data_IF_267328237764
#
_entry.id   IF_267328237764
#
_cell.length_a   1.000
_cell.length_b   1.000
_cell.length_c   1.000
_cell.angle_alpha   90.00
_cell.angle_beta   90.00
_cell.angle_gamma   90.00
#
_symmetry.space_group_name_H-M   'P 1'
#
loop_
_entity.id
_entity.type
_entity.pdbx_description
1 polymer ?
#
# COMPACT_ATOMS: atom_id res chain seq x y z
N UNK A 1 -11.33 -12.01 16.94
CA UNK A 1 -11.74 -11.06 16.44
C UNK A 1 -10.56 -10.61 15.53
N UNK A 2 -10.73 -10.77 14.11
CA UNK A 2 -9.71 -10.51 13.23
C UNK A 2 -9.48 -9.21 12.80
N UNK A 3 -8.30 -8.23 13.18
CA UNK A 3 -7.59 -7.30 12.52
C UNK A 3 -7.54 -7.50 11.26
N UNK A 4 -8.10 -7.77 10.24
CA UNK A 4 -7.68 -8.47 8.93
C UNK A 4 -8.48 -6.98 7.63
N UNK A 5 -9.34 -6.46 8.11
CA UNK A 5 -10.53 -5.71 7.56
C UNK A 5 -9.87 -4.31 7.58
N UNK A 6 -8.20 -3.90 8.43
CA UNK A 6 -7.92 -2.70 8.54
C UNK A 6 -7.33 -2.12 7.21
N UNK A 7 -8.05 -0.94 6.64
CA UNK A 7 -7.97 -0.26 5.89
C UNK A 7 -6.68 0.74 5.74
N UNK A 8 -5.32 -0.17 4.82
CA UNK A 8 -4.13 0.73 4.50
C UNK A 8 -3.97 1.89 3.81
N UNK A 9 -4.97 1.23 2.40
CA UNK A 9 -4.86 2.60 1.39
C UNK A 9 -5.93 2.36 1.53
N UNK A 10 -5.97 4.21 1.45
CA UNK A 10 -7.47 5.20 1.80
C UNK A 10 -7.74 5.58 0.38
N UNK A 11 -6.90 5.77 -0.21
CA UNK A 11 -6.99 6.27 -1.96
C UNK A 11 -8.13 4.99 -2.62
N UNK A 12 -7.61 3.39 -2.45
CA UNK A 12 -7.47 2.62 -3.13
C UNK A 12 -8.30 1.22 -2.61
N UNK A 13 -8.84 1.48 -1.38
CA UNK A 13 -9.48 0.77 -0.49
C UNK A 13 -8.97 -0.71 0.05
N UNK A 14 -7.59 -0.69 -0.43
CA UNK A 14 -6.48 -1.61 0.06
C UNK A 14 -6.35 -1.86 1.48
N UNK A 15 -6.88 -3.61 2.50
CA UNK A 15 -6.48 -3.88 3.22
C UNK A 15 -5.37 -4.48 3.77
N UNK A 16 -4.77 -4.56 4.87
CA UNK A 16 -3.70 -5.15 5.27
C UNK A 16 -3.79 -6.84 4.89
N UNK A 17 -5.06 -7.73 4.97
CA UNK A 17 -5.37 -8.70 4.71
C UNK A 17 -4.59 -8.95 2.97
N UNK A 18 -5.73 -8.36 2.24
CA UNK A 18 -5.13 -8.00 1.09
C UNK A 18 -3.94 -8.37 0.50
N UNK A 19 -3.66 -7.00 1.07
CA UNK A 19 -1.51 -6.66 0.37
C UNK A 19 -1.14 -8.42 1.27
N UNK A 20 -1.48 -8.72 2.22
CA UNK A 20 -0.47 -10.33 2.22
C UNK A 20 -1.03 -11.34 1.57
N UNK A 21 -2.00 -11.37 0.79
CA UNK A 21 -2.76 -12.31 0.26
C UNK A 21 -2.25 -11.73 -1.65
N UNK A 22 -1.80 -10.68 -1.65
CA UNK A 22 -1.36 -10.41 -3.33
C UNK A 22 0.20 -10.29 -3.06
N UNK A 23 0.79 -10.93 -2.50
CA UNK A 23 2.16 -11.36 -2.83
C UNK A 23 2.84 -12.72 -3.20
N UNK A 24 3.25 -12.60 -4.01
CA UNK A 24 3.93 -13.52 -5.09
C UNK A 24 5.14 -14.46 -4.68
N UNK A 25 5.18 -15.58 -5.09
CA UNK A 25 6.78 -16.39 -5.13
C UNK A 25 7.91 -15.81 -5.19
N UNK A 26 7.87 -14.75 -6.22
CA UNK A 26 9.10 -14.26 -6.49
C UNK A 26 9.12 -13.03 -5.60
N UNK A 27 8.36 -12.97 -4.16
CA UNK A 27 8.55 -11.88 -3.58
C UNK A 27 8.21 -10.21 -4.08
N UNK A 28 7.31 -10.31 -5.08
CA UNK A 28 6.49 -8.92 -5.20
C UNK A 28 5.62 -8.78 -5.28
N UNK A 29 4.61 -7.90 -4.79
CA UNK A 29 3.08 -7.60 -4.54
C UNK A 29 2.27 -7.15 -5.36
N UNK A 30 1.32 -7.40 -6.32
CA UNK A 30 0.72 -6.68 -7.23
C UNK A 30 -0.63 -5.76 -6.54
N UNK A 31 -0.92 -5.46 -5.32
CA UNK A 31 -1.00 -4.45 -4.79
C UNK A 31 0.16 -2.91 -4.41
N UNK A 32 0.90 -3.07 -4.16
CA UNK A 32 1.93 -2.35 -3.49
C UNK A 32 2.86 -1.96 -5.37
N UNK A 33 2.59 -3.11 -6.50
CA UNK A 33 2.94 -2.68 -7.73
C UNK A 33 1.37 -1.70 -8.51
N UNK A 34 0.48 -1.98 -8.16
CA UNK A 34 -0.29 -1.08 -8.57
C UNK A 34 -0.53 0.37 -7.80
N UNK A 35 -0.58 0.24 -6.44
CA UNK A 35 -0.75 1.73 -5.70
C UNK A 35 0.55 2.07 -5.95
N UNK A 36 1.62 1.85 -6.40
CA UNK A 36 3.11 2.86 -6.77
C UNK A 36 2.88 3.36 -7.77
N UNK A 37 1.98 2.91 -9.28
CA UNK A 37 1.70 3.38 -10.68
C UNK A 37 0.87 4.38 -10.66
N UNK A 38 -0.28 3.74 -9.54
CA UNK A 38 -1.02 5.03 -9.58
C UNK A 38 -1.21 5.95 -8.67
N UNK A 39 0.30 6.15 -7.81
CA UNK A 39 1.35 7.12 -7.35
C UNK A 39 1.52 8.04 -8.25
N UNK A 40 2.69 7.55 -8.75
CA UNK A 40 3.33 7.95 -10.28
C UNK A 40 2.40 8.64 -11.36
N UNK A 41 1.26 8.03 -11.55
CA UNK A 41 0.19 8.85 -12.23
C UNK A 41 -0.64 10.13 -11.74
N UNK A 42 -0.17 10.42 -10.13
CA UNK A 42 -0.79 11.59 -9.28
C UNK A 42 -2.12 11.14 -8.81
N UNK A 43 -3.02 10.22 -9.12
CA UNK A 43 -4.21 9.53 -8.55
C UNK A 43 -4.45 9.56 -7.42
N UNK A 44 -3.03 9.59 -6.51
CA UNK A 44 -3.42 9.33 -5.20
C UNK A 44 -3.86 10.70 -4.04
N UNK A 45 -4.54 10.43 -3.21
CA UNK A 45 -5.02 12.03 -2.44
C UNK A 45 -4.89 11.72 -1.46
N UNK A 46 -3.50 10.92 -0.65
CA UNK A 46 -2.91 11.15 0.23
C UNK A 46 -3.03 11.92 1.14
N UNK A 47 -2.81 12.84 1.18
CA UNK A 47 -3.01 14.22 1.83
C UNK A 47 -4.52 14.41 2.23
N UNK A 48 -5.35 14.16 1.72
CA UNK A 48 -6.74 14.28 2.06
C UNK A 48 -7.31 13.24 2.37
N UNK A 49 -6.93 11.99 2.21
CA UNK A 49 -8.12 10.76 2.27
C UNK A 49 -7.41 9.94 3.28
N UNK A 50 -5.94 9.92 3.68
CA UNK A 50 -5.49 8.95 4.53
C UNK A 50 -4.93 9.83 6.00
N UNK A 51 -5.72 9.77 7.10
CA UNK A 51 -5.87 10.29 8.26
C UNK A 51 -4.20 10.39 9.06
N UNK A 52 -3.28 9.44 8.07
CA UNK A 52 -2.46 9.99 9.04
C UNK A 52 -1.33 11.32 8.15
N UNK A 53 -1.97 11.58 6.59
CA UNK A 53 -1.32 12.57 6.14
C UNK A 53 -0.65 12.36 5.01
N UNK A 54 -0.23 10.83 5.16
CA UNK A 54 1.10 10.51 4.45
C UNK A 54 0.74 9.50 3.35
N UNK A 55 1.82 9.11 2.09
CA UNK A 55 1.64 7.86 1.47
C UNK A 55 1.35 6.44 1.89
N UNK A 56 0.52 6.11 1.56
CA UNK A 56 0.69 4.64 1.63
C UNK A 56 1.40 3.43 1.68
N UNK A 57 2.22 3.74 0.58
CA UNK A 57 3.23 2.53 0.19
C UNK A 57 4.27 1.98 1.21
N UNK A 58 4.22 3.25 2.33
CA UNK A 58 5.87 2.61 3.26
C UNK A 58 4.79 1.56 3.83
N UNK A 59 3.71 1.55 4.32
CA UNK A 59 2.91 0.56 4.99
C UNK A 59 2.79 -0.64 4.41
N UNK A 60 2.52 -0.79 3.17
CA UNK A 60 2.04 -1.52 2.02
C UNK A 60 3.05 -2.39 2.10
N UNK A 61 4.65 -1.82 1.35
CA UNK A 61 5.62 -2.16 1.63
C UNK A 61 5.84 -3.19 2.91
N UNK A 62 6.05 -2.76 3.92
CA UNK A 62 5.96 -2.96 5.61
C UNK A 62 5.28 -4.21 5.80
N UNK A 63 4.15 -4.19 5.00
CA UNK A 63 3.08 -5.21 5.20
C UNK A 63 3.61 -6.64 4.30
N UNK A 64 3.99 -6.14 2.89
CA UNK A 64 4.32 -7.15 2.17
C UNK A 64 5.64 -7.97 2.20
N UNK A 65 6.79 -7.47 3.19
CA UNK A 65 7.55 -7.86 3.53
C UNK A 65 8.72 -8.09 2.59
N UNK A 66 8.39 -6.29 1.54
CA UNK A 66 9.65 -5.89 0.55
C UNK A 66 10.81 -4.96 1.50
N UNK A 67 12.00 -5.21 1.02
CA UNK A 67 13.06 -4.52 1.48
C UNK A 67 12.34 -2.98 1.62
N UNK A 68 12.64 -2.30 2.23
CA UNK A 68 12.53 -0.62 2.18
C UNK A 68 13.20 -0.32 0.87
N UNK A 69 12.62 0.54 0.22
CA UNK A 69 12.69 1.22 -1.20
C UNK A 69 12.62 2.87 -0.98
N UNK A 70 13.14 3.63 -0.80
CA UNK A 70 13.31 4.54 -0.36
C UNK A 70 12.39 5.27 -1.83
N UNK A 71 10.95 5.68 -1.45
CA UNK A 71 10.54 6.27 -2.91
C UNK A 71 9.69 7.21 -2.18
N UNK A 72 9.94 8.39 -2.52
CA UNK A 72 9.45 9.66 -2.92
C UNK A 72 10.14 11.02 -2.88
N UNK A 73 10.88 10.91 -3.78
CA UNK A 73 11.20 12.50 -4.55
C UNK A 73 10.70 12.42 -5.90
#
# INVERSE_FOLDING_TARGET
>A
MMQDSALVCFCFGHTAAAVRAARREDGSNEIVEAVTEACRQGLGRCAERNPSGRCCLGQLRAIAGEAPRACCE
#
